data_IF_359745910723
#
_entry.id   IF_359745910723
#
_cell.length_a   1.000
_cell.length_b   1.000
_cell.length_c   1.000
_cell.angle_alpha   90.00
_cell.angle_beta   90.00
_cell.angle_gamma   90.00
#
_symmetry.space_group_name_H-M   'P 1'
#
loop_
_entity.id
_entity.type
_entity.pdbx_description
1 polymer ?
#
# COMPACT_ATOMS: atom_id res chain seq x y z
N UNK A 1 29.89 17.42 7.62
CA UNK A 1 28.91 16.57 7.57
C UNK A 1 27.84 17.29 6.67
N UNK A 2 27.51 17.16 5.59
CA UNK A 2 26.07 17.36 5.42
C UNK A 2 25.06 16.99 5.86
N UNK A 3 24.25 17.62 6.56
CA UNK A 3 22.86 17.71 7.05
C UNK A 3 21.48 17.39 6.29
N UNK A 4 20.96 15.99 6.55
CA UNK A 4 20.10 15.71 5.90
C UNK A 4 18.89 16.16 6.41
N UNK A 5 18.23 17.30 5.36
CA UNK A 5 17.11 17.83 5.74
C UNK A 5 15.59 16.54 5.45
N UNK A 6 14.97 16.38 6.69
CA UNK A 6 13.51 15.42 6.56
C UNK A 6 12.65 15.76 4.92
N UNK A 7 11.96 14.79 4.55
CA UNK A 7 11.05 15.28 3.89
C UNK A 7 9.44 15.14 4.04
N UNK A 8 9.03 15.82 3.25
CA UNK A 8 7.51 15.78 3.90
C UNK A 8 6.56 15.92 2.84
N UNK A 9 5.05 15.28 3.04
CA UNK A 9 4.06 14.96 2.14
C UNK A 9 3.28 16.60 1.93
N UNK A 10 3.65 17.00 0.55
CA UNK A 10 2.54 17.94 0.20
C UNK A 10 1.01 18.03 0.19
N UNK A 11 0.83 17.09 -0.88
CA UNK A 11 -0.25 16.40 -1.07
C UNK A 11 -0.28 15.16 -1.10
N UNK A 12 -1.36 14.39 -1.53
CA UNK A 12 -1.76 12.91 -2.04
C UNK A 12 -3.11 13.01 -3.03
N UNK A 13 -3.37 12.40 -3.66
CA UNK A 13 -4.19 11.88 -4.52
C UNK A 13 -4.52 9.82 -4.62
N UNK A 14 -6.08 9.84 -4.60
CA UNK A 14 -5.90 8.58 -5.00
C UNK A 14 -6.72 8.00 -6.57
N UNK A 15 -6.48 7.72 -7.37
CA UNK A 15 -7.41 6.66 -8.46
C UNK A 15 -7.84 5.92 -8.44
N UNK A 16 -9.34 5.82 -8.40
CA UNK A 16 -10.17 4.38 -7.98
C UNK A 16 -10.56 3.97 -9.51
N UNK A 17 -10.02 3.15 -10.03
CA UNK A 17 -10.46 2.41 -11.47
C UNK A 17 -10.31 3.71 -12.34
N UNK A 18 -9.13 4.31 -12.30
CA UNK A 18 -9.02 5.25 -13.37
C UNK A 18 -9.38 6.63 -13.02
N UNK A 19 -10.62 6.80 -11.82
CA UNK A 19 -11.10 7.99 -11.16
C UNK A 19 -10.08 8.50 -10.05
N UNK A 20 -10.04 10.18 -10.23
CA UNK A 20 -8.90 10.50 -9.50
C UNK A 20 -10.16 11.09 -8.70
N UNK A 21 -9.39 11.41 -7.11
CA UNK A 21 -10.33 11.94 -5.90
C UNK A 21 -9.55 12.69 -5.38
N UNK A 22 -8.67 13.88 -5.73
CA UNK A 22 -7.71 14.98 -5.28
C UNK A 22 -8.93 15.74 -4.00
N UNK A 23 -7.97 16.04 -2.96
CA UNK A 23 -8.47 16.90 -1.97
C UNK A 23 -9.89 16.05 -0.83
N UNK A 24 -9.95 15.28 -1.44
CA UNK A 24 -10.80 14.15 -0.25
C UNK A 24 -9.90 12.99 0.11
N UNK A 25 -9.10 12.66 -0.39
CA UNK A 25 -7.67 11.89 0.24
C UNK A 25 -7.54 12.18 1.64
N UNK A 26 -7.71 11.41 2.83
CA UNK A 26 -6.89 11.30 4.15
C UNK A 26 -5.59 11.28 4.36
N UNK A 27 -5.74 10.21 4.01
CA UNK A 27 -4.57 8.92 4.73
C UNK A 27 -4.48 8.24 3.51
N UNK A 28 -3.28 7.44 3.91
CA UNK A 28 -2.96 6.38 3.18
C UNK A 28 -1.64 5.38 4.30
N UNK A 29 -2.48 4.13 4.77
CA UNK A 29 -1.18 3.41 5.33
C UNK A 29 -0.84 2.26 4.19
N UNK A 30 0.51 2.47 3.73
CA UNK A 30 0.93 1.70 2.98
C UNK A 30 1.29 0.29 3.81
N UNK A 31 0.92 -0.69 2.39
CA UNK A 31 1.51 -2.16 3.61
C UNK A 31 2.94 -2.44 4.33
N UNK A 32 2.62 -2.77 5.27
CA UNK A 32 4.24 -3.24 5.97
C UNK A 32 4.41 -4.86 5.48
N UNK A 33 6.17 -4.53 5.35
CA UNK A 33 6.59 -5.89 4.66
C UNK A 33 7.16 -6.49 5.40
N UNK A 34 6.60 -7.75 6.35
CA UNK A 34 7.07 -8.43 6.97
C UNK A 34 7.31 -9.65 6.66
N UNK A 35 8.61 -10.35 7.10
CA UNK A 35 8.57 -12.18 6.72
C UNK A 35 8.00 -12.73 8.06
N UNK A 36 7.46 -13.80 8.03
CA UNK A 36 6.98 -14.45 9.01
C UNK A 36 8.55 -15.01 9.83
N UNK A 37 8.62 -15.17 11.44
CA UNK A 37 9.84 -15.70 11.42
C UNK A 37 9.60 -17.08 12.69
N UNK A 38 10.45 -17.96 12.57
CA UNK A 38 10.45 -19.11 12.85
C UNK A 38 11.70 -19.11 14.09
N UNK A 39 11.31 -19.58 15.07
CA UNK A 39 11.60 -19.67 16.69
C UNK A 39 12.46 -21.21 16.73
N UNK A 40 13.88 -20.74 16.82
CA UNK A 40 14.30 -21.66 17.29
C UNK A 40 14.78 -21.63 18.96
N UNK A 41 14.29 -23.20 19.61
CA UNK A 41 14.24 -23.68 20.85
C UNK A 41 15.81 -23.85 21.13
N UNK A 42 16.07 -23.53 22.51
CA UNK A 42 17.73 -23.53 23.11
C UNK A 42 17.68 -22.67 24.41
N UNK A 43 18.76 -23.19 24.83
CA UNK A 43 19.55 -22.64 26.05
C UNK A 43 19.48 -21.65 25.74
N UNK A 44 19.89 -20.95 24.70
CA UNK A 44 19.67 -19.53 24.11
C UNK A 44 18.63 -19.39 23.10
N UNK A 45 17.31 -19.02 23.29
CA UNK A 45 16.29 -18.78 22.11
C UNK A 45 16.91 -18.06 20.67
N UNK A 46 16.09 -17.97 19.79
CA UNK A 46 16.66 -16.56 18.48
C UNK A 46 15.48 -16.94 17.78
N UNK A 47 14.93 -16.23 17.38
CA UNK A 47 13.85 -15.89 16.25
C UNK A 47 14.84 -15.90 14.68
N UNK A 48 14.73 -16.27 13.82
CA UNK A 48 15.19 -16.23 12.09
C UNK A 48 13.68 -16.20 11.60
N UNK A 49 14.41 -15.59 10.27
CA UNK A 49 13.38 -15.32 9.25
C UNK A 49 12.92 -16.33 8.96
N UNK A 50 11.26 -16.87 8.32
CA UNK A 50 11.39 -18.04 7.04
C UNK A 50 11.80 -17.96 5.90
N UNK A 51 11.68 -16.52 5.62
CA UNK A 51 11.35 -16.26 3.86
C UNK A 51 10.34 -16.36 3.53
N UNK A 52 9.11 -16.26 4.50
CA UNK A 52 7.66 -16.08 3.87
C UNK A 52 7.35 -14.74 4.12
N UNK A 53 6.77 -14.03 3.14
CA UNK A 53 6.40 -12.84 3.48
C UNK A 53 4.72 -12.77 3.85
N UNK A 54 4.59 -11.95 4.80
CA UNK A 54 3.14 -12.05 5.98
C UNK A 54 2.40 -11.55 4.61
N UNK A 55 0.87 -11.69 4.76
CA UNK A 55 -0.04 -11.33 4.54
C UNK A 55 -0.03 -9.52 4.69
N UNK A 56 -0.05 -9.21 3.32
CA UNK A 56 -0.04 -7.19 3.36
C UNK A 56 -1.55 -6.45 3.60
N UNK A 57 -1.52 -5.62 4.09
CA UNK A 57 -3.11 -5.32 4.22
C UNK A 57 -2.76 -3.12 4.11
N UNK A 58 -3.85 -3.06 3.20
CA UNK A 58 -3.59 -1.00 3.03
C UNK A 58 -4.88 -0.86 3.72
N UNK A 59 -4.68 0.10 3.80
CA UNK A 59 -5.93 1.32 4.13
C UNK A 59 -5.88 2.28 4.04
N UNK A 60 -6.94 3.04 3.77
CA UNK A 60 -6.73 4.35 3.00
C UNK A 60 -8.01 4.91 3.70
N UNK A 61 -8.61 6.27 4.36
CA UNK A 61 -9.21 7.07 4.09
C UNK A 61 -9.66 8.20 3.59
N UNK A 62 -10.87 8.52 3.25
CA UNK A 62 -11.62 9.44 1.87
C UNK A 62 -12.68 10.16 2.78
N UNK A 63 -12.85 11.55 2.78
CA UNK A 63 -13.65 12.50 3.13
C UNK A 63 -15.39 12.12 1.77
N UNK A 64 -15.72 11.32 1.50
CA UNK A 64 -15.98 11.22 0.33
C UNK A 64 -17.36 10.35 0.78
N UNK A 65 -18.88 9.93 0.21
CA UNK A 65 -19.69 9.18 0.66
C UNK A 65 -20.91 9.08 -0.37
N UNK A 66 -20.61 9.41 -1.24
CA UNK A 66 -21.49 9.61 -2.69
C UNK A 66 -21.58 7.98 -3.00
N UNK A 67 -22.62 7.71 -3.99
CA UNK A 67 -23.14 6.22 -4.61
C UNK A 67 -21.77 5.66 -5.53
N UNK A 68 -21.30 7.10 -6.25
CA UNK A 68 -20.59 6.68 -7.62
C UNK A 68 -19.39 6.21 -7.39
N UNK A 69 -19.07 6.81 -6.26
CA UNK A 69 -17.74 6.72 -5.31
C UNK A 69 -17.38 5.12 -5.03
N UNK A 70 -19.01 4.76 -3.75
CA UNK A 70 -18.96 3.45 -3.66
C UNK A 70 -19.02 2.31 -4.64
N UNK A 71 -19.62 3.05 -6.11
CA UNK A 71 -19.64 1.34 -7.03
C UNK A 71 -18.60 1.35 -7.42
N UNK A 72 -17.76 2.33 -8.14
CA UNK A 72 -16.33 2.80 -8.20
C UNK A 72 -15.33 2.00 -7.54
N UNK A 73 -15.13 1.86 -6.43
CA UNK A 73 -14.56 1.34 -5.47
C UNK A 73 -15.04 -0.48 -5.05
N UNK A 74 -15.87 -0.65 -6.08
CA UNK A 74 -16.37 -2.16 -5.56
C UNK A 74 -17.24 -2.31 -4.67
N UNK A 75 -17.65 -1.47 -3.79
CA UNK A 75 -17.68 -1.64 -2.14
C UNK A 75 -19.27 -2.82 -2.67
N UNK A 76 -20.19 -2.84 -3.47
CA UNK A 76 -21.26 -3.73 -3.52
C UNK A 76 -21.04 -4.97 -3.80
N UNK A 77 -19.89 -5.55 -4.23
CA UNK A 77 -18.93 -6.77 -3.88
C UNK A 77 -17.79 -6.36 -3.49
N UNK A 78 -17.40 -7.32 -1.89
CA UNK A 78 -16.33 -6.86 -1.71
C UNK A 78 -15.24 -7.82 -2.18
N UNK A 79 -15.29 -8.92 -3.02
CA UNK A 79 -14.43 -9.55 -3.72
C UNK A 79 -14.17 -9.21 -5.18
N UNK A 80 -14.25 -7.51 -5.64
CA UNK A 80 -14.08 -6.99 -6.05
C UNK A 80 -12.57 -6.44 -6.34
N UNK A 81 -11.75 -6.49 -7.32
CA UNK A 81 -10.33 -6.61 -7.73
C UNK A 81 -10.31 -5.60 -8.36
N UNK A 82 -10.50 -4.09 -7.54
CA UNK A 82 -10.39 -2.50 -8.13
C UNK A 82 -9.38 -2.35 -7.80
N UNK A 83 -8.10 -1.94 -9.23
CA UNK A 83 -7.08 -1.25 -9.22
C UNK A 83 -7.40 0.29 -8.57
N UNK A 84 -6.33 0.25 -7.74
CA UNK A 84 -6.30 1.47 -7.15
C UNK A 84 -4.65 2.45 -7.14
N UNK A 85 -4.42 3.95 -7.67
CA UNK A 85 -3.23 4.10 -7.42
C UNK A 85 -3.11 5.37 -6.88
N UNK A 86 -2.64 5.31 -6.02
CA UNK A 86 -2.59 6.17 -4.89
C UNK A 86 -0.75 6.91 -5.34
N UNK A 87 -0.92 8.24 -5.55
CA UNK A 87 0.32 9.74 -6.41
C UNK A 87 0.20 10.75 -4.86
N UNK A 88 1.58 11.13 -4.83
CA UNK A 88 2.10 12.09 -3.51
C UNK A 88 3.14 13.00 -3.91
N UNK A 89 2.93 13.89 -3.65
CA UNK A 89 4.18 14.71 -3.82
C UNK A 89 4.94 14.92 -2.49
N UNK A 90 5.89 14.83 -2.64
CA UNK A 90 7.26 14.47 -1.88
C UNK A 90 8.25 15.79 -1.88
N UNK A 91 8.34 16.77 -0.62
CA UNK A 91 9.09 17.61 -0.76
C UNK A 91 10.13 17.72 -0.02
N UNK A 92 11.24 18.27 -0.61
CA UNK A 92 12.51 18.14 1.06
C UNK A 92 13.08 20.17 0.33
N UNK A 93 13.58 20.45 1.80
CA UNK A 93 13.64 21.76 1.75
C UNK A 93 14.91 21.67 0.88
N UNK A 94 15.29 22.78 0.06
CA UNK A 94 16.55 23.54 -1.12
C UNK A 94 16.57 22.24 -2.28
N UNK A 95 15.30 21.62 -2.28
CA UNK A 95 14.94 20.91 -3.80
C UNK A 95 13.57 20.73 -4.50
N UNK A 96 13.63 19.93 -5.94
CA UNK A 96 11.97 19.79 -6.59
C UNK A 96 11.27 19.12 -5.73
N UNK A 97 10.04 18.99 -5.90
CA UNK A 97 9.46 18.46 -5.51
C UNK A 97 9.29 16.92 -6.20
N UNK A 98 9.51 15.55 -5.53
CA UNK A 98 9.18 14.43 -5.80
C UNK A 98 8.45 13.53 -5.96
N UNK A 99 8.47 12.91 -7.02
CA UNK A 99 6.65 12.28 -7.12
C UNK A 99 6.87 10.72 -6.59
N UNK A 100 6.13 10.41 -5.40
CA UNK A 100 5.60 9.14 -5.05
C UNK A 100 4.03 8.29 -5.70
N UNK A 101 4.54 7.08 -5.99
CA UNK A 101 3.44 6.19 -6.69
C UNK A 101 3.27 4.96 -6.08
N UNK A 102 2.20 4.39 -5.78
CA UNK A 102 1.96 2.84 -5.29
C UNK A 102 0.88 2.90 -5.84
N UNK A 103 1.08 1.60 -6.02
CA UNK A 103 -0.38 0.63 -7.00
C UNK A 103 -0.46 -0.21 -6.90
N UNK A 104 -1.74 -0.34 -6.36
CA UNK A 104 -2.18 -2.08 -5.71
C UNK A 104 -3.69 -2.23 -6.02
N UNK A 105 -3.81 -3.79 -6.13
CA UNK A 105 -5.09 -4.76 -6.42
C UNK A 105 -5.19 -5.26 -5.17
N UNK A 106 -6.63 -5.81 -4.83
CA UNK A 106 -6.69 -6.68 -3.68
C UNK A 106 -8.49 -6.63 -3.04
N UNK A 107 -8.63 -7.40 -2.48
CA UNK A 107 -9.76 -7.48 -1.93
C UNK A 107 -10.50 -7.15 -0.55
N UNK A 108 -11.76 -6.02 -0.67
CA UNK A 108 -11.84 -5.27 0.13
C UNK A 108 -12.30 -6.17 1.22
N UNK A 109 -11.91 -5.84 2.46
CA UNK A 109 -12.21 -6.50 3.84
C UNK A 109 -12.88 -5.99 4.99
N UNK A 110 -12.77 -4.52 4.79
CA UNK A 110 -12.93 -3.94 5.97
C UNK A 110 -13.74 -2.72 5.59
N UNK A 111 -14.92 -1.68 5.92
CA UNK A 111 -15.40 -0.17 4.98
C UNK A 111 -15.81 -0.34 6.87
N UNK A 112 -15.11 1.22 7.35
CA UNK A 112 -15.41 1.70 8.66
C UNK A 112 -15.98 3.09 8.30
N UNK A 113 -16.76 4.01 9.21
CA UNK A 113 -17.48 4.88 8.99
C UNK A 113 -16.93 5.49 10.03
N UNK A 114 -16.78 7.05 10.13
CA UNK A 114 -16.49 7.74 11.27
C UNK A 114 -17.38 8.27 11.72
N UNK A 115 -17.61 8.66 13.09
CA UNK A 115 -18.58 8.84 13.87
C UNK A 115 -19.45 10.20 13.06
N UNK A 116 -20.70 10.17 12.98
CA UNK A 116 -21.23 11.28 12.41
C UNK A 116 -21.64 12.13 13.63
N UNK A 117 -21.61 13.34 13.22
CA UNK A 117 -21.80 14.56 14.24
C UNK A 117 -22.04 15.62 13.63
N UNK A 118 -22.44 16.56 13.97
CA UNK A 118 -23.36 17.44 13.12
C UNK A 118 -21.97 18.51 12.67
N UNK A 119 -21.48 19.02 11.65
CA UNK A 119 -20.22 19.75 11.42
C UNK A 119 -18.78 19.28 11.21
N UNK A 120 -18.82 18.16 11.52
CA UNK A 120 -17.90 17.34 11.34
C UNK A 120 -17.82 16.86 9.51
N UNK A 121 -16.39 16.76 9.08
CA UNK A 121 -16.18 15.88 7.89
C UNK A 121 -16.67 13.92 7.88
N UNK A 122 -17.62 13.99 6.75
CA UNK A 122 -17.45 12.22 6.80
C UNK A 122 -16.20 11.57 6.48
N UNK A 123 -15.92 10.65 6.76
CA UNK A 123 -14.20 10.11 6.87
C UNK A 123 -15.26 8.93 6.38
N UNK A 124 -14.70 7.93 5.49
CA UNK A 124 -14.74 6.80 5.10
C UNK A 124 -13.33 5.54 4.96
N UNK A 125 -13.08 5.05 6.02
CA UNK A 125 -12.11 4.32 6.28
C UNK A 125 -12.21 2.98 5.47
N UNK A 126 -11.27 2.26 4.10
CA UNK A 126 -11.84 0.97 3.80
C UNK A 126 -10.22 0.79 3.72
N UNK A 127 -10.42 -1.05 4.02
CA UNK A 127 -9.11 -1.31 4.35
C UNK A 127 -9.11 -2.92 3.06
N UNK A 128 -8.00 -2.96 2.49
CA UNK A 128 -8.19 -4.05 1.51
C UNK A 128 -6.97 -4.86 2.19
N UNK A 129 -7.13 -6.24 1.89
CA UNK A 129 -5.73 -7.42 1.71
C UNK A 129 -5.40 -7.01 0.34
N UNK A 130 -4.19 -7.17 0.10
CA UNK A 130 -3.61 -6.74 -1.04
C UNK A 130 -2.77 -7.73 -1.69
N UNK A 131 -3.03 -8.40 -3.10
CA UNK A 131 -2.54 -9.58 -3.86
C UNK A 131 -1.47 -8.86 -4.99
N UNK A 132 -1.72 -7.64 -5.21
CA UNK A 132 -0.29 -6.70 -6.16
C UNK A 132 -0.27 -5.42 -5.21
N UNK A 133 1.22 -5.21 -5.64
CA UNK A 133 1.73 -3.89 -4.55
C UNK A 133 3.16 -3.55 -5.84
N UNK A 134 2.45 -2.71 -6.12
CA UNK A 134 3.80 -1.56 -6.99
C UNK A 134 4.03 -0.26 -6.40
N UNK A 135 5.23 -0.26 -5.44
CA UNK A 135 5.74 1.26 -4.78
C UNK A 135 6.86 1.85 -5.42
N UNK A 136 6.65 2.75 -5.93
CA UNK A 136 7.70 3.55 -7.19
C UNK A 136 8.02 5.11 -6.15
N UNK A 137 9.30 5.32 -6.11
CA UNK A 137 10.02 7.23 -4.93
C UNK A 137 10.67 7.04 -6.58
N UNK A 138 10.53 8.46 -6.77
CA UNK A 138 11.17 9.38 -7.70
C UNK A 138 11.38 8.69 -9.27
N UNK A 139 9.98 8.00 -9.61
CA UNK A 139 9.90 6.72 -10.83
C UNK A 139 11.19 5.55 -10.45
N UNK A 140 11.30 5.55 -9.53
CA UNK A 140 12.33 3.93 -9.32
C UNK A 140 11.45 3.15 -8.45
N UNK A 141 11.47 1.94 -8.92
CA UNK A 141 10.21 0.85 -8.34
C UNK A 141 11.60 0.62 -7.14
N UNK A 142 10.47 0.57 -5.94
CA UNK A 142 11.31 0.20 -4.49
C UNK A 142 10.76 -1.28 -3.92
N UNK A 143 9.37 -1.28 -4.34
CA UNK A 143 8.75 -2.35 -4.25
C UNK A 143 7.70 -2.70 -4.95
N UNK A 144 8.20 -4.25 -5.79
CA UNK A 144 6.99 -4.74 -6.39
C UNK A 144 6.76 -6.12 -5.81
N UNK A 145 5.52 -6.42 -5.31
CA UNK A 145 4.86 -7.26 -5.08
C UNK A 145 4.04 -8.19 -5.61
N UNK A 146 3.27 -9.08 -5.85
CA UNK A 146 2.72 -10.03 -7.06
C UNK A 146 2.70 -11.18 -6.59
N UNK A 147 1.46 -11.49 -5.59
CA UNK A 147 1.35 -12.91 -4.84
C UNK A 147 1.03 -13.94 -5.89
N UNK A 148 0.24 -13.59 -6.55
CA UNK A 148 -0.19 -14.95 -7.82
C UNK A 148 1.16 -15.23 -8.87
N UNK A 149 1.72 -14.29 -9.19
CA UNK A 149 2.86 -15.00 -10.17
C UNK A 149 3.92 -14.84 -9.03
N UNK A 150 4.21 -15.13 -8.10
CA UNK A 150 5.23 -15.25 -7.09
C UNK A 150 6.79 -14.72 -7.22
N UNK A 151 6.23 -13.17 -7.00
CA UNK A 151 6.90 -11.90 -7.30
C UNK A 151 7.17 -11.01 -6.57
N UNK A 152 8.55 -10.91 -5.50
CA UNK A 152 8.76 -10.17 -4.41
C UNK A 152 9.65 -9.43 -5.04
N UNK A 153 9.91 -8.28 -5.39
CA UNK A 153 11.10 -7.52 -5.59
C UNK A 153 10.98 -6.30 -4.92
N UNK A 154 12.35 -5.77 -4.21
CA UNK A 154 12.93 -4.91 -3.14
C UNK A 154 13.76 -4.50 -3.46
N UNK A 155 13.84 -3.19 -3.61
CA UNK A 155 15.15 -2.47 -4.40
C UNK A 155 15.89 -2.97 -5.59
N UNK A 156 15.41 -3.94 -6.40
CA UNK A 156 15.52 -4.12 -7.66
C UNK A 156 16.24 -5.75 -7.14
N UNK A 157 16.10 -6.39 -6.27
CA UNK A 157 16.25 -7.61 -6.05
C UNK A 157 15.20 -8.61 -6.36
N UNK A 158 14.97 -9.63 -7.27
CA UNK A 158 13.67 -10.48 -7.15
C UNK A 158 14.59 -11.64 -6.09
N UNK A 159 13.51 -11.62 -4.81
CA UNK A 159 13.33 -12.90 -3.69
C UNK A 159 12.77 -13.69 -3.83
N UNK A 160 12.04 -13.99 -5.24
CA UNK A 160 11.28 -15.20 -4.89
C UNK A 160 12.09 -15.83 -6.38
N UNK A 161 12.92 -15.06 -7.12
CA UNK A 161 13.43 -15.91 -8.67
C UNK A 161 13.67 -17.59 -8.03
N UNK A 162 14.72 -17.50 -7.52
CA UNK A 162 15.35 -19.36 -6.79
C UNK A 162 13.85 -19.95 -6.36
N UNK A 163 13.16 -19.41 -5.47
CA UNK A 163 11.93 -19.84 -5.29
C UNK A 163 11.27 -21.09 -6.44
N UNK A 164 10.79 -19.67 -7.74
CA UNK A 164 10.50 -20.31 -9.02
C UNK A 164 11.23 -21.24 -9.22
N UNK A 165 12.30 -21.03 -9.62
CA UNK A 165 13.21 -21.68 -10.37
C UNK A 165 13.16 -23.66 -9.73
N UNK A 166 13.22 -23.17 -8.39
CA UNK A 166 13.37 -24.78 -7.52
C UNK A 166 11.76 -25.09 -8.17
N UNK A 167 10.87 -25.00 -8.15
CA UNK A 167 9.58 -25.38 -8.24
C UNK A 167 9.77 -25.29 -10.02
N UNK A 168 10.22 -25.29 -10.80
CA UNK A 168 10.40 -25.42 -12.11
C UNK A 168 9.68 -24.25 -13.15
N UNK A 169 9.61 -23.10 -12.77
CA UNK A 169 9.06 -21.78 -13.25
C UNK A 169 9.65 -20.92 -13.69
#
# INVERSE_FOLDING_TARGET
>A
MKRIIPQAVQECNVFINGQGYLGVTKTLKLPTMEFETIEAKGALSANYSSGILAATEVSFTIRIADRNTWLAMGLNAFSSRVPFLFTASIYQASGEPKPFSAAFTGDITKIEFADFESGSEMEVTITLQVHFVDINIDKTPIVLKDAENMILMIGGVDYMAKVRSNLGE
#
